data_IF_691487333794
#
_entry.id   IF_691487333794
#
_cell.length_a   1.000
_cell.length_b   1.000
_cell.length_c   1.000
_cell.angle_alpha   90.00
_cell.angle_beta   90.00
_cell.angle_gamma   90.00
#
_symmetry.space_group_name_H-M   'P 1'
#
loop_
_entity.id
_entity.type
_entity.pdbx_description
1 polymer ?
#
# COMPACT_ATOMS: atom_id res chain seq x y z
N UNK A 1 15.54 -16.81 13.24
CA UNK A 1 14.96 -16.80 12.15
C UNK A 1 13.56 -15.63 12.83
N UNK A 2 13.21 -14.93 11.63
CA UNK A 2 12.37 -13.77 11.99
C UNK A 2 11.14 -14.79 11.12
N UNK A 3 10.11 -14.31 12.20
CA UNK A 3 8.45 -14.73 11.57
C UNK A 3 7.40 -12.92 11.69
N UNK A 4 6.59 -12.95 11.28
CA UNK A 4 5.23 -11.82 11.34
C UNK A 4 4.01 -12.96 11.69
N UNK A 5 2.92 -12.70 12.94
CA UNK A 5 2.15 -13.09 13.49
C UNK A 5 0.95 -12.43 13.56
N UNK A 6 -0.24 -12.52 13.20
CA UNK A 6 -1.21 -12.10 13.48
C UNK A 6 -1.83 -11.76 14.76
N UNK A 7 -2.69 -11.27 15.66
CA UNK A 7 -3.61 -10.85 16.55
C UNK A 7 -3.97 -12.18 17.71
N UNK A 8 -4.23 -13.97 16.98
CA UNK A 8 -4.17 -14.35 17.52
C UNK A 8 -2.39 -15.44 18.07
N UNK A 9 -1.52 -14.61 17.75
CA UNK A 9 0.13 -15.31 17.81
C UNK A 9 -0.17 -16.60 16.28
N UNK A 10 -0.80 -16.37 15.73
CA UNK A 10 -0.77 -17.52 14.09
C UNK A 10 0.21 -16.88 13.18
N UNK A 11 1.24 -17.71 13.15
CA UNK A 11 2.38 -17.38 12.16
C UNK A 11 1.62 -17.22 10.76
N UNK A 12 1.87 -16.44 10.24
CA UNK A 12 1.51 -15.76 8.10
C UNK A 12 2.55 -16.38 7.77
N UNK A 13 3.55 -15.58 8.33
CA UNK A 13 4.92 -15.49 7.23
C UNK A 13 6.27 -15.51 8.16
N UNK A 14 7.69 -15.89 7.48
CA UNK A 14 8.81 -15.72 8.35
C UNK A 14 10.04 -15.49 6.78
N UNK A 15 11.05 -15.45 7.24
CA UNK A 15 12.23 -15.25 6.76
C UNK A 15 13.27 -15.69 7.38
N UNK A 16 14.23 -16.65 6.69
CA UNK A 16 15.35 -16.66 7.20
C UNK A 16 16.53 -16.24 7.27
N UNK A 17 16.31 -15.17 6.47
CA UNK A 17 17.40 -14.04 6.11
C UNK A 17 16.96 -13.02 5.97
N UNK A 18 17.66 -11.23 6.24
CA UNK A 18 16.75 -10.35 6.48
C UNK A 18 16.07 -9.74 7.05
N UNK A 19 15.16 -8.75 7.23
CA UNK A 19 13.97 -8.06 8.18
C UNK A 19 12.84 -8.36 7.56
N UNK A 20 11.55 -8.63 8.30
CA UNK A 20 10.10 -8.66 8.25
C UNK A 20 9.96 -7.33 8.71
N UNK A 21 8.62 -6.62 8.09
CA UNK A 21 7.68 -5.40 9.20
C UNK A 21 7.36 -6.24 10.28
N UNK A 22 7.17 -5.56 11.65
CA UNK A 22 6.81 -6.18 12.49
C UNK A 22 7.00 -7.50 12.91
N UNK A 23 8.36 -7.96 12.27
CA UNK A 23 8.73 -9.21 13.16
C UNK A 23 8.89 -9.55 14.21
N UNK A 24 9.43 -10.85 14.35
CA UNK A 24 9.73 -11.26 16.05
C UNK A 24 10.98 -12.58 15.58
N UNK A 25 11.90 -12.17 16.20
CA UNK A 25 13.04 -12.87 15.87
C UNK A 25 12.73 -14.15 16.61
N UNK A 26 13.07 -15.28 16.46
CA UNK A 26 13.18 -16.77 17.02
C UNK A 26 14.10 -17.93 16.75
N UNK A 27 14.56 -18.18 17.85
CA UNK A 27 15.48 -19.16 17.61
C UNK A 27 15.53 -20.50 16.96
N UNK A 28 16.06 -20.57 16.15
CA UNK A 28 16.04 -21.73 15.35
C UNK A 28 16.04 -23.39 15.80
N UNK A 29 16.45 -23.23 16.86
CA UNK A 29 15.86 -24.31 18.10
C UNK A 29 15.01 -24.51 18.54
N UNK A 30 14.05 -23.13 18.21
CA UNK A 30 12.85 -23.10 18.75
C UNK A 30 11.76 -23.87 17.71
N UNK A 31 11.63 -23.82 16.72
CA UNK A 31 10.96 -24.16 15.68
C UNK A 31 11.16 -25.79 15.29
N UNK A 32 10.14 -26.06 15.06
CA UNK A 32 9.80 -27.72 14.37
C UNK A 32 10.60 -27.83 12.97
N UNK A 33 11.32 -28.76 13.49
CA UNK A 33 12.21 -29.55 12.38
C UNK A 33 11.45 -29.24 10.78
N UNK A 34 10.15 -29.89 10.87
CA UNK A 34 9.68 -29.84 9.40
C UNK A 34 8.73 -28.27 9.55
N UNK A 35 9.01 -27.31 10.02
CA UNK A 35 8.08 -25.79 10.06
C UNK A 35 8.83 -25.74 8.44
N UNK A 36 9.89 -25.18 7.60
CA UNK A 36 9.85 -25.00 7.01
C UNK A 36 9.24 -25.56 5.84
N UNK A 37 9.74 -26.43 5.61
CA UNK A 37 8.70 -27.78 4.91
C UNK A 37 6.89 -27.91 4.50
N UNK A 38 6.40 -27.69 5.77
CA UNK A 38 5.39 -28.16 6.03
C UNK A 38 4.16 -26.30 6.14
N UNK A 39 5.34 -25.56 6.21
CA UNK A 39 4.83 -24.22 6.49
C UNK A 39 3.35 -23.52 5.70
N UNK A 40 2.01 -23.13 6.29
CA UNK A 40 1.13 -22.95 5.25
C UNK A 40 1.02 -21.77 6.76
N UNK A 41 0.50 -20.47 6.63
CA UNK A 41 -0.07 -19.48 7.17
C UNK A 41 -1.02 -20.11 7.94
N UNK A 42 -1.30 -19.75 9.31
CA UNK A 42 -2.08 -20.06 10.26
C UNK A 42 -1.56 -21.43 10.83
N UNK A 43 -1.30 -22.30 10.34
CA UNK A 43 -0.50 -23.83 10.35
C UNK A 43 0.03 -23.96 11.79
N UNK A 44 0.87 -22.71 12.10
CA UNK A 44 2.00 -22.65 13.24
C UNK A 44 1.16 -21.76 14.26
N UNK A 45 1.19 -21.50 15.43
CA UNK A 45 1.47 -20.92 16.04
C UNK A 45 2.56 -20.25 17.23
N UNK A 46 2.84 -18.77 17.48
CA UNK A 46 3.76 -18.91 18.45
C UNK A 46 3.36 -18.37 19.60
N UNK A 47 3.50 -19.45 20.89
CA UNK A 47 3.66 -19.27 22.12
C UNK A 47 4.70 -18.92 23.62
N UNK A 48 4.74 -18.63 23.70
CA UNK A 48 6.03 -18.58 24.83
C UNK A 48 7.43 -18.38 24.35
N UNK A 49 7.64 -18.29 23.11
CA UNK A 49 9.00 -17.93 22.91
C UNK A 49 9.34 -19.17 21.54
N UNK A 50 8.61 -20.12 21.48
CA UNK A 50 8.38 -21.23 20.49
C UNK A 50 7.37 -21.18 19.34
N UNK A 51 7.66 -22.05 18.44
CA UNK A 51 6.56 -22.36 17.48
C UNK A 51 6.00 -23.82 17.77
N UNK A 52 4.74 -23.90 17.44
CA UNK A 52 4.10 -24.66 18.10
C UNK A 52 2.82 -25.12 16.78
N UNK A 53 2.32 -26.68 16.09
CA UNK A 53 1.11 -26.72 15.49
C UNK A 53 0.33 -25.94 15.76
N UNK A 54 -0.31 -25.06 15.26
CA UNK A 54 -2.29 -24.75 15.49
C UNK A 54 -2.59 -26.19 15.66
N UNK A 55 -3.58 -26.47 16.32
CA UNK A 55 -4.79 -27.23 16.57
C UNK A 55 -6.11 -26.56 16.19
N UNK A 56 -5.97 -25.24 16.24
CA UNK A 56 -7.01 -24.79 15.10
C UNK A 56 -7.30 -24.42 13.87
N UNK A 57 -5.77 -25.19 13.10
CA UNK A 57 -5.84 -24.58 11.71
C UNK A 57 -7.02 -25.80 10.43
N UNK A 58 -7.58 -25.02 10.78
CA UNK A 58 -8.87 -25.18 9.75
C UNK A 58 -8.13 -25.19 7.70
N UNK A 59 -7.82 -26.03 7.57
CA UNK A 59 -7.32 -25.87 6.06
C UNK A 59 -8.64 -25.66 5.60
N UNK A 60 -7.83 -23.77 5.18
CA UNK A 60 -9.11 -23.18 4.00
C UNK A 60 -8.92 -24.16 3.11
N UNK A 61 -10.22 -24.87 2.51
CA UNK A 61 -10.09 -25.74 0.92
C UNK A 61 -9.76 -24.59 0.37
N UNK A 62 -8.50 -24.27 -0.27
CA UNK A 62 -8.33 -23.75 -1.60
C UNK A 62 -8.97 -24.89 -2.61
N UNK A 63 -10.06 -23.87 -3.42
CA UNK A 63 -10.83 -24.39 -4.40
C UNK A 63 -9.15 -24.96 -5.25
N UNK A 64 -9.11 -26.59 -5.73
CA UNK A 64 -7.71 -27.05 -5.96
C UNK A 64 -7.76 -26.40 -7.70
N UNK A 65 -6.75 -25.43 -7.38
CA UNK A 65 -6.35 -24.85 -9.11
C UNK A 65 -4.88 -25.82 -8.80
N UNK A 66 -5.09 -26.91 -9.32
CA UNK A 66 -4.79 -27.74 -10.45
C UNK A 66 -4.86 -26.78 -11.59
N UNK A 67 -4.26 -25.71 -11.77
CA UNK A 67 -4.02 -25.09 -13.24
C UNK A 67 -2.44 -25.21 -13.47
N UNK A 68 -2.03 -25.85 -14.30
CA UNK A 68 -0.60 -25.00 -14.84
C UNK A 68 -1.30 -23.45 -15.03
N UNK A 69 -1.07 -22.30 -14.40
CA UNK A 69 -0.88 -21.40 -14.78
C UNK A 69 0.10 -20.91 -15.15
N UNK A 70 0.86 -21.03 -16.85
CA UNK A 70 1.44 -20.43 -17.51
C UNK A 70 1.91 -19.10 -17.21
N UNK A 71 3.04 -18.41 -17.38
CA UNK A 71 3.46 -17.12 -17.14
C UNK A 71 2.69 -16.47 -18.12
N UNK A 72 1.21 -15.39 -17.72
CA UNK A 72 0.92 -14.31 -18.45
C UNK A 72 -0.94 -14.51 -17.74
N UNK A 73 -1.50 -13.88 -17.52
CA UNK A 73 -2.36 -12.76 -17.34
C UNK A 73 -2.30 -11.59 -16.30
N UNK A 74 -1.66 -10.60 -16.39
CA UNK A 74 -2.04 -9.43 -16.16
C UNK A 74 -3.27 -9.41 -17.41
N UNK A 75 -4.56 -9.30 -17.57
CA UNK A 75 -4.89 -9.05 -18.65
C UNK A 75 -5.05 -7.89 -19.43
N UNK A 76 -4.64 -7.31 -20.71
CA UNK A 76 -4.26 -6.61 -21.21
C UNK A 76 -5.76 -5.44 -20.94
N UNK A 77 -6.76 -5.65 -20.24
CA UNK A 77 -7.93 -4.94 -19.92
C UNK A 77 -7.66 -4.53 -18.38
N UNK A 78 -6.78 -5.24 -17.62
CA UNK A 78 -7.11 -4.55 -16.33
C UNK A 78 -5.76 -3.54 -16.23
N UNK A 79 -4.33 -3.67 -17.38
CA UNK A 79 -3.76 -3.03 -17.46
C UNK A 79 -4.45 -1.36 -18.51
N UNK A 80 -5.03 -1.48 -19.43
CA UNK A 80 -5.90 -0.78 -19.98
C UNK A 80 -6.49 -0.08 -19.21
N UNK A 81 -7.58 -0.76 -18.13
CA UNK A 81 -8.14 0.42 -16.81
C UNK A 81 -7.19 1.01 -15.89
N UNK A 82 -6.14 0.28 -15.82
CA UNK A 82 -5.13 1.32 -14.63
C UNK A 82 -4.75 2.34 -15.65
N UNK A 83 -4.55 2.22 -17.06
CA UNK A 83 -3.64 3.81 -17.76
C UNK A 83 -4.97 4.28 -17.91
N UNK A 84 -6.09 4.33 -18.38
CA UNK A 84 -7.10 4.75 -18.21
C UNK A 84 -7.87 5.91 -17.08
N UNK A 85 -7.63 5.62 -15.63
CA UNK A 85 -7.78 5.82 -14.53
C UNK A 85 -6.14 6.97 -14.07
N UNK A 86 -5.06 6.25 -14.10
CA UNK A 86 -3.92 7.34 -14.23
C UNK A 86 -4.45 8.72 -15.10
N UNK A 87 -4.82 8.51 -16.38
CA UNK A 87 -4.90 9.33 -17.31
C UNK A 87 -6.10 10.49 -16.94
N UNK A 88 -7.45 9.75 -16.29
CA UNK A 88 -8.11 10.89 -15.92
C UNK A 88 -7.42 11.57 -14.76
N UNK A 89 -6.52 11.15 -13.68
CA UNK A 89 -6.20 11.92 -12.82
C UNK A 89 -5.54 12.51 -13.10
N UNK A 90 -4.52 12.46 -14.11
CA UNK A 90 -3.81 13.37 -14.33
C UNK A 90 -4.60 14.57 -15.37
N UNK A 91 -5.55 14.36 -16.22
CA UNK A 91 -6.21 15.80 -16.80
C UNK A 91 -6.91 16.10 -15.73
N UNK A 92 -7.43 16.22 -14.81
CA UNK A 92 -8.18 16.03 -13.68
C UNK A 92 -7.21 17.47 -12.68
N UNK A 93 -6.01 16.80 -12.35
CA UNK A 93 -4.70 17.81 -11.75
C UNK A 93 -4.72 18.91 -12.74
N UNK A 94 -4.73 18.61 -14.13
CA UNK A 94 -4.24 20.18 -15.38
C UNK A 94 -5.31 21.07 -15.15
N UNK A 95 -6.68 20.22 -14.91
CA UNK A 95 -7.71 21.32 -14.93
C UNK A 95 -7.29 21.94 -13.56
N UNK A 96 -7.57 21.35 -12.36
CA UNK A 96 -7.00 22.01 -11.10
C UNK A 96 -6.37 23.21 -10.86
N UNK A 97 -5.06 23.05 -11.95
CA UNK A 97 -3.49 23.88 -12.05
C UNK A 97 -3.89 24.68 -12.83
N UNK A 98 -5.07 24.46 -13.52
CA UNK A 98 -5.37 26.01 -14.62
C UNK A 98 -6.30 26.78 -14.33
N UNK A 99 -7.22 26.20 -13.06
CA UNK A 99 -8.19 27.05 -12.27
C UNK A 99 -7.41 27.77 -11.76
N UNK A 100 -6.81 27.06 -10.62
CA UNK A 100 -5.66 27.95 -9.75
C UNK A 100 -4.99 28.89 -10.01
N UNK A 101 -4.60 28.78 -11.54
CA UNK A 101 -3.74 29.65 -12.23
C UNK A 101 -4.50 31.17 -13.09
N UNK A 102 -5.22 30.28 -13.01
CA UNK A 102 -6.66 31.84 -13.70
C UNK A 102 -7.35 32.43 -12.24
N UNK A 103 -7.56 32.05 -11.00
CA UNK A 103 -7.59 32.51 -9.84
C UNK A 103 -6.58 33.60 -9.51
N UNK A 104 -5.35 32.98 -9.31
CA UNK A 104 -3.79 33.76 -8.65
C UNK A 104 -4.19 34.99 -9.96
N UNK A 105 -4.13 34.68 -11.57
CA UNK A 105 -4.06 36.27 -12.22
C UNK A 105 -5.33 37.07 -12.02
N UNK A 106 -6.72 36.70 -11.74
CA UNK A 106 -7.72 37.38 -11.43
C UNK A 106 -7.61 38.22 -10.06
N UNK A 107 -6.80 37.46 -8.80
CA UNK A 107 -6.58 38.08 -8.02
C UNK A 107 -5.41 39.22 -7.79
N UNK A 108 -4.32 38.79 -8.54
CA UNK A 108 -3.34 39.73 -8.93
C UNK A 108 -3.87 41.00 -9.68
N UNK A 109 -4.38 40.67 -10.50
CA UNK A 109 -5.31 42.00 -11.16
C UNK A 109 -6.08 42.89 -9.82
N UNK A 110 -6.96 42.31 -9.61
CA UNK A 110 -7.85 43.05 -8.54
C UNK A 110 -6.97 43.89 -8.02
N UNK A 111 -5.84 43.22 -7.02
CA UNK A 111 -4.94 43.64 -6.35
C UNK A 111 -4.02 44.98 -6.60
N UNK A 112 -3.66 44.59 -8.19
CA UNK A 112 -2.97 46.31 -9.59
C UNK A 112 -3.99 47.26 -9.51
N UNK A 113 -4.96 47.06 -9.84
CA UNK A 113 -6.51 48.01 -9.95
C UNK A 113 -6.67 48.70 -8.52
N UNK A 114 -7.04 47.72 -7.34
CA UNK A 114 -6.67 48.69 -6.08
C UNK A 114 -6.00 49.63 -5.64
N UNK A 115 -4.13 49.13 -5.85
CA UNK A 115 -3.05 49.81 -5.54
C UNK A 115 -3.00 51.27 -6.97
N UNK A 116 -3.73 50.98 -8.25
CA UNK A 116 -3.48 52.09 -9.45
C UNK A 116 -4.67 52.96 -8.37
N UNK A 117 -6.17 52.64 -8.01
CA UNK A 117 -6.90 53.28 -7.56
C UNK A 117 -6.77 53.97 -6.47
N UNK A 118 -5.82 53.80 -5.20
CA UNK A 118 -5.74 54.10 -4.27
C UNK A 118 -4.29 55.23 -4.71
N UNK A 119 -3.55 55.36 -5.74
CA UNK A 119 -2.51 56.23 -5.82
C UNK A 119 -2.87 57.42 -6.93
N UNK A 120 -4.14 57.38 -7.35
CA UNK A 120 -4.80 58.37 -7.99
C UNK A 120 -5.76 58.94 -7.38
N UNK A 121 -5.86 58.41 -6.06
CA UNK A 121 -6.64 59.38 -4.40
C UNK A 121 -5.70 59.72 -3.66
N UNK A 122 -4.50 59.55 -3.65
CA UNK A 122 -3.59 60.15 -2.42
C UNK A 122 -2.82 61.44 -3.15
N UNK A 123 -2.72 61.66 -4.47
CA UNK A 123 -2.25 62.96 -5.17
C UNK A 123 -3.17 64.32 -4.91
N UNK A 124 -4.71 64.06 -5.19
CA UNK A 124 -5.31 65.02 -5.22
C UNK A 124 -5.67 65.63 -3.94
N UNK A 125 -4.88 65.76 -2.94
CA UNK A 125 -5.92 66.42 -0.98
C UNK A 125 -4.20 67.73 -1.13
#
# INVERSE_FOLDING_TARGET
MEITVNDKNEVIGYVNTGGLRNSLDVDDNNVPIKFKEEFEPRKFVFTNGEIKYNSNFEKEDVPNASNQQSESDLSDEELRGMVASMQMQVTQVNILAMELKQQNAMLTQQLTEIKAGKTNTEEDV
#
